data_IF_975020879405
#
_entry.id   IF_975020879405
#
_cell.length_a   1.000
_cell.length_b   1.000
_cell.length_c   1.000
_cell.angle_alpha   90.00
_cell.angle_beta   90.00
_cell.angle_gamma   90.00
#
_symmetry.space_group_name_H-M   'P 1'
#
loop_
_entity.id
_entity.type
_entity.pdbx_description
1 polymer ?
#
# COMPACT_ATOMS: atom_id res chain seq x y z
N UNK A 1 -2.48 -6.05 17.49
CA UNK A 1 -3.76 -7.02 17.14
C UNK A 1 -3.38 -6.32 15.35
N UNK A 2 -3.10 -7.89 14.99
CA UNK A 2 -2.98 -8.19 13.71
C UNK A 2 -3.70 -7.00 12.57
N UNK A 3 -2.97 -6.27 11.44
CA UNK A 3 -4.07 -5.76 10.55
C UNK A 3 -4.50 -6.50 9.58
N UNK A 4 -6.37 -6.72 9.54
CA UNK A 4 -7.19 -7.56 8.47
C UNK A 4 -6.93 -6.45 7.10
N UNK A 5 -6.61 -7.62 5.79
CA UNK A 5 -6.82 -6.61 4.60
C UNK A 5 -8.05 -6.27 4.33
N UNK A 6 -9.21 -7.04 4.97
CA UNK A 6 -10.20 -6.45 4.14
C UNK A 6 -10.64 -5.08 4.72
N UNK A 7 -10.22 -4.72 5.81
CA UNK A 7 -10.19 -3.52 6.52
C UNK A 7 -9.54 -2.20 5.95
N UNK A 8 -8.17 -3.02 5.60
CA UNK A 8 -7.11 -1.82 5.24
C UNK A 8 -7.69 -1.67 3.43
N UNK A 9 -8.37 -2.77 2.85
CA UNK A 9 -8.80 -2.12 1.69
C UNK A 9 -10.04 -1.18 1.76
N UNK A 10 -10.88 -1.38 2.65
CA UNK A 10 -11.90 -0.51 2.72
C UNK A 10 -11.55 0.99 3.58
N UNK A 11 -10.42 1.49 3.75
CA UNK A 11 -9.57 2.39 4.23
C UNK A 11 -9.59 3.12 3.02
N UNK A 12 -9.36 2.77 1.82
CA UNK A 12 -9.24 3.26 0.27
C UNK A 12 -9.99 3.60 -0.75
N UNK A 13 -11.64 2.68 -0.52
CA UNK A 13 -11.91 1.87 -0.61
C UNK A 13 -12.67 3.02 -1.95
N UNK A 14 -12.97 4.21 -1.21
CA UNK A 14 -13.63 5.42 -2.14
C UNK A 14 -12.33 6.38 -3.12
N UNK A 15 -11.46 5.87 -3.05
CA UNK A 15 -9.92 7.05 -3.21
C UNK A 15 -9.72 6.45 -5.13
N UNK A 16 -10.53 7.36 -5.78
CA UNK A 16 -10.13 6.90 -7.01
C UNK A 16 -11.34 6.54 -8.39
N UNK A 17 -12.34 6.15 -7.41
CA UNK A 17 -13.76 5.04 -7.21
C UNK A 17 -14.61 5.77 -8.22
N UNK A 18 -15.05 5.49 -9.64
CA UNK A 18 -15.67 6.33 -10.32
C UNK A 18 -17.62 5.66 -9.97
N UNK A 19 -18.33 6.20 -10.41
CA UNK A 19 -20.07 6.48 -10.47
C UNK A 19 -20.42 4.76 -10.90
N UNK A 20 -19.95 4.25 -11.97
CA UNK A 20 -20.00 2.83 -12.51
C UNK A 20 -19.18 2.02 -11.42
N UNK A 21 -18.41 2.01 -10.82
CA UNK A 21 -17.59 1.42 -9.26
C UNK A 21 -16.12 0.96 -10.20
N UNK A 22 -15.76 1.65 -11.40
CA UNK A 22 -14.61 1.36 -11.74
C UNK A 22 -13.32 2.30 -10.84
N UNK A 23 -12.19 2.10 -11.13
CA UNK A 23 -10.94 2.81 -10.66
C UNK A 23 -10.27 3.52 -11.10
N UNK A 24 -9.78 4.83 -11.04
CA UNK A 24 -8.98 5.88 -11.93
C UNK A 24 -7.96 6.09 -10.81
N UNK A 25 -6.86 5.46 -10.66
CA UNK A 25 -5.82 5.91 -9.49
C UNK A 25 -4.45 6.21 -10.27
N UNK A 26 -4.36 7.39 -11.14
CA UNK A 26 -3.29 7.45 -12.06
C UNK A 26 -2.23 7.58 -10.98
N UNK A 27 -0.88 7.38 -10.99
CA UNK A 27 0.42 8.04 -10.69
C UNK A 27 0.43 9.48 -10.66
N UNK A 28 1.04 9.81 -10.11
CA UNK A 28 1.59 11.22 -9.36
C UNK A 28 0.36 12.83 -9.43
N UNK A 29 -1.02 11.80 -9.46
CA UNK A 29 -2.31 12.63 -9.37
C UNK A 29 -2.49 12.89 -7.11
N UNK A 30 -3.92 13.56 -7.26
CA UNK A 30 -4.15 13.55 -5.75
C UNK A 30 -4.63 12.43 -5.24
N UNK A 31 -5.41 11.83 -6.01
CA UNK A 31 -5.45 10.42 -5.70
C UNK A 31 -4.14 9.29 -5.27
N UNK A 32 -3.51 9.16 -5.99
CA UNK A 32 -2.15 8.66 -5.69
C UNK A 32 -1.94 9.16 -4.24
N UNK A 33 -1.03 10.60 -4.16
CA UNK A 33 -0.79 11.24 -3.12
C UNK A 33 -1.63 10.66 -1.97
N UNK A 34 -2.80 10.77 -2.12
CA UNK A 34 -3.68 10.02 -0.78
C UNK A 34 -3.19 8.32 -0.14
N UNK A 35 -3.21 7.85 -1.79
CA UNK A 35 -2.85 6.40 -1.64
C UNK A 35 -1.52 6.16 -1.05
N UNK A 36 -0.49 6.95 -1.42
CA UNK A 36 0.78 7.21 -0.74
C UNK A 36 1.03 7.38 0.43
N UNK A 37 0.29 8.52 1.13
CA UNK A 37 -0.19 8.90 2.25
C UNK A 37 -0.65 8.32 3.61
N UNK A 38 -1.55 7.17 2.63
CA UNK A 38 -2.17 5.83 3.73
C UNK A 38 -1.32 5.00 3.59
N UNK A 39 -0.66 4.22 2.77
CA UNK A 39 0.93 3.43 2.51
C UNK A 39 1.47 3.82 3.90
N UNK A 40 1.76 5.18 3.93
CA UNK A 40 3.24 5.57 4.71
C UNK A 40 2.70 5.78 6.39
N UNK A 41 1.11 6.52 5.98
CA UNK A 41 1.02 5.99 7.67
C UNK A 41 0.73 4.93 8.21
N UNK A 42 0.35 3.70 7.08
CA UNK A 42 -0.02 2.39 7.97
C UNK A 42 1.27 1.86 8.28
N UNK A 43 2.03 1.69 7.21
CA UNK A 43 3.47 1.67 7.74
C UNK A 43 4.20 1.80 8.76
N UNK A 44 4.05 3.35 9.18
CA UNK A 44 4.75 4.04 10.24
C UNK A 44 3.81 2.92 11.58
N UNK A 45 2.71 2.99 11.53
CA UNK A 45 1.86 2.25 12.80
C UNK A 45 2.13 1.22 13.52
N UNK A 46 3.37 0.35 12.29
CA UNK A 46 3.89 -0.98 12.73
C UNK A 46 5.18 -0.64 12.54
N UNK A 47 6.09 0.70 13.38
CA UNK A 47 7.21 1.16 13.14
C UNK A 47 8.29 0.94 12.40
N UNK A 48 7.66 0.75 11.00
CA UNK A 48 8.72 0.76 9.77
C UNK A 48 9.13 2.00 9.51
N UNK A 49 10.42 1.66 9.27
CA UNK A 49 11.49 3.39 8.50
C UNK A 49 11.29 3.40 6.87
N UNK A 50 10.57 4.27 6.69
CA UNK A 50 10.18 4.50 5.53
C UNK A 50 11.43 5.04 4.31
N UNK A 51 11.34 4.50 3.06
CA UNK A 51 12.56 5.34 2.12
C UNK A 51 11.69 5.60 1.06
N UNK A 52 12.06 6.76 0.27
CA UNK A 52 11.72 7.05 -0.98
C UNK A 52 12.53 7.11 -1.95
N UNK A 53 12.56 6.63 -3.23
CA UNK A 53 13.86 6.89 -4.02
C UNK A 53 13.26 8.02 -5.34
N UNK A 54 13.61 7.86 -6.47
CA UNK A 54 14.03 9.00 -7.67
C UNK A 54 12.72 8.83 -8.34
N UNK A 55 12.45 7.68 -8.42
CA UNK A 55 10.98 7.38 -9.10
C UNK A 55 9.54 7.42 -8.56
N UNK A 56 9.52 7.83 -7.00
CA UNK A 56 8.68 7.90 -6.09
C UNK A 56 7.80 6.18 -5.43
N UNK A 57 9.26 5.43 -5.65
CA UNK A 57 8.56 4.49 -5.18
C UNK A 57 8.67 4.02 -3.98
N UNK A 58 7.93 3.78 -3.07
CA UNK A 58 7.80 3.51 -1.17
C UNK A 58 8.18 2.43 -0.85
N UNK A 59 9.35 2.20 -0.14
CA UNK A 59 9.78 0.91 0.56
C UNK A 59 9.63 1.10 2.19
N UNK A 60 8.69 0.29 2.52
CA UNK A 60 8.67 0.25 4.50
C UNK A 60 10.00 -0.92 4.41
N UNK A 61 10.68 -0.52 5.59
CA UNK A 61 11.55 -1.58 6.56
C UNK A 61 11.40 -2.09 7.57
N UNK A 62 10.98 -3.26 8.00
CA UNK A 62 11.05 -3.64 9.13
C UNK A 62 12.91 -4.40 9.70
N UNK A 63 13.43 -3.52 10.11
CA UNK A 63 15.07 -3.83 10.32
C UNK A 63 15.73 -2.93 9.26
N UNK A 64 17.31 -3.02 9.06
CA UNK A 64 17.85 -2.33 8.07
C UNK A 64 18.10 -2.55 6.63
N UNK A 65 17.85 -1.73 5.64
CA UNK A 65 17.82 -2.17 4.38
C UNK A 65 19.57 -2.66 3.91
N UNK A 66 19.34 -3.90 3.02
CA UNK A 66 20.46 -4.76 2.97
C UNK A 66 20.56 -6.23 1.95
N UNK A 67 21.88 -6.40 1.71
CA UNK A 67 21.86 -8.20 1.20
C UNK A 67 20.92 -8.89 2.30
N UNK A 68 19.86 -10.01 1.17
CA UNK A 68 19.15 -11.01 1.65
C UNK A 68 17.94 -10.42 2.25
N UNK A 69 18.18 -9.38 2.09
CA UNK A 69 16.44 -8.54 1.99
C UNK A 69 15.26 -9.39 1.24
N UNK A 70 14.02 -9.36 1.84
CA UNK A 70 12.84 -9.87 1.28
C UNK A 70 11.69 -8.47 0.99
N UNK A 71 11.66 -8.45 -0.42
CA UNK A 71 10.49 -7.48 -0.53
C UNK A 71 9.22 -8.38 -1.23
N UNK A 72 8.19 -7.90 -0.40
CA UNK A 72 6.37 -7.88 -1.06
C UNK A 72 5.97 -6.50 -0.55
N UNK A 73 5.09 -6.46 -1.66
CA UNK A 73 4.39 -5.65 -1.96
C UNK A 73 3.76 -5.57 -3.58
N UNK A 74 3.35 -4.54 -4.13
CA UNK A 74 2.44 -4.34 -5.51
C UNK A 74 2.79 -3.14 -5.61
N UNK A 75 1.61 -2.68 -6.80
CA UNK A 75 1.53 -1.10 -7.14
C UNK A 75 0.08 -0.57 -6.35
N UNK A 76 -0.11 0.78 -6.66
CA UNK A 76 -1.62 1.54 -5.82
C UNK A 76 -2.35 2.13 -7.19
N UNK A 77 -1.71 2.42 -8.21
CA UNK A 77 -2.06 2.87 -9.85
C UNK A 77 -2.89 2.31 -10.30
N UNK A 78 -3.77 2.21 -10.89
CA UNK A 78 -4.64 1.52 -12.26
C UNK A 78 -4.63 1.72 -13.20
N UNK A 79 -4.78 1.13 -14.02
CA UNK A 79 -4.90 1.08 -15.62
C UNK A 79 -6.88 2.16 -15.45
N UNK A 80 -7.21 3.19 -16.35
CA UNK A 80 -8.40 3.63 -16.84
C UNK A 80 -9.51 2.71 -16.74
N UNK A 81 -10.35 2.62 -15.33
CA UNK A 81 -11.31 1.27 -15.56
C UNK A 81 -10.99 0.10 -14.93
N UNK A 82 -10.00 0.59 -13.91
CA UNK A 82 -9.30 -0.67 -13.44
C UNK A 82 -10.13 -1.03 -12.19
N UNK A 83 -10.05 -2.10 -11.74
CA UNK A 83 -10.86 -3.27 -10.63
C UNK A 83 -10.34 -2.60 -9.36
N UNK A 84 -10.67 -2.69 -8.02
CA UNK A 84 -10.47 -2.70 -6.73
C UNK A 84 -9.19 -3.32 -6.36
N UNK A 85 -8.93 -4.31 -6.74
CA UNK A 85 -8.13 -5.16 -6.06
C UNK A 85 -6.74 -5.14 -6.83
N UNK A 86 -6.73 -4.67 -8.03
CA UNK A 86 -5.26 -5.04 -9.19
C UNK A 86 -4.39 -4.17 -8.44
N UNK A 87 -3.37 -4.88 -7.80
CA UNK A 87 -2.67 -3.79 -7.23
C UNK A 87 -2.74 -3.60 -5.31
N UNK A 88 -3.86 -2.96 -4.91
CA UNK A 88 -4.05 -2.96 -3.34
C UNK A 88 -4.13 -3.96 -2.63
N UNK A 89 -4.81 -5.17 -3.19
CA UNK A 89 -4.41 -6.77 -2.18
C UNK A 89 -3.31 -6.97 -2.17
N UNK A 90 -2.23 -6.60 -3.01
CA UNK A 90 -0.94 -7.49 -2.96
C UNK A 90 -0.15 -6.18 -1.64
N UNK A 91 -0.48 -5.06 -1.95
CA UNK A 91 -0.18 -3.92 -0.69
C UNK A 91 -0.83 -4.14 0.53
N UNK A 92 -2.08 -3.84 0.86
CA UNK A 92 -2.54 -4.28 1.83
C UNK A 92 -2.51 -5.94 2.54
N UNK A 93 -1.91 -7.18 1.77
CA UNK A 93 -1.63 -8.05 2.28
C UNK A 93 -0.01 -8.16 2.77
N UNK A 94 0.94 -7.27 2.04
CA UNK A 94 1.95 -7.37 2.39
C UNK A 94 1.72 -6.72 3.93
N UNK A 95 1.32 -5.62 3.86
CA UNK A 95 1.58 -4.95 5.55
C UNK A 95 0.90 -5.81 6.83
N UNK A 96 -0.16 -6.14 6.19
CA UNK A 96 -1.02 -7.53 7.04
C UNK A 96 -0.51 -8.63 7.98
N UNK A 97 0.43 -8.90 6.08
CA UNK A 97 1.71 -10.08 6.94
C UNK A 97 2.72 -9.64 7.89
N UNK A 98 3.54 -8.30 7.47
CA UNK A 98 4.58 -8.26 8.28
C UNK A 98 3.81 -7.75 9.56
N UNK A 99 2.56 -7.18 10.03
CA UNK A 99 1.95 -6.98 11.17
C UNK A 99 1.84 -8.27 11.82
N UNK A 100 1.56 -9.57 11.08
CA UNK A 100 1.03 -10.45 11.89
C UNK A 100 2.83 -11.40 12.35
N UNK A 101 3.39 -11.17 11.40
CA UNK A 101 5.27 -11.09 11.95
C UNK A 101 5.37 -10.69 13.22
N UNK A 102 5.38 -9.46 13.22
CA UNK A 102 5.66 -8.79 14.52
C UNK A 102 4.84 -9.33 15.43
N UNK A 103 3.78 -9.92 15.78
CA UNK A 103 3.02 -10.85 17.16
C UNK A 103 3.58 -12.00 17.25
N UNK A 104 4.57 -12.55 16.69
CA UNK A 104 5.46 -13.90 17.02
C UNK A 104 6.40 -13.66 17.70
#
# INVERSE_FOLDING_TARGET
>A
MSLDVVELLAQIHDLGRAEDGSYWRFSLTEVDTRLRSWFTTTARSLGLTLTRDANANLAAWWGEPGPGAILTGSHLDSVPGGGELDGPLGVASALAAVSMLQET
#
